data_IF_113437340277
#
_entry.id   IF_113437340277
#
_cell.length_a   1.000
_cell.length_b   1.000
_cell.length_c   1.000
_cell.angle_alpha   90.00
_cell.angle_beta   90.00
_cell.angle_gamma   90.00
#
_symmetry.space_group_name_H-M   'P 1'
#
loop_
_entity.id
_entity.type
_entity.pdbx_description
1 polymer ?
#
# COMPACT_ATOMS: atom_id res chain seq x y z
N UNK A 1 -14.02 -21.11 -13.09
CA UNK A 1 -13.40 -19.22 -13.47
C UNK A 1 -13.01 -19.50 -15.22
N UNK A 2 -13.49 -18.11 -16.10
CA UNK A 2 -13.12 -18.06 -17.17
C UNK A 2 -11.98 -17.89 -17.00
N UNK A 3 -10.84 -17.73 -18.19
CA UNK A 3 -9.51 -17.73 -18.55
C UNK A 3 -9.54 -15.75 -17.92
N UNK A 4 -10.26 -14.85 -18.37
CA UNK A 4 -10.59 -13.48 -17.98
C UNK A 4 -10.59 -13.66 -16.02
N UNK A 5 -11.70 -13.89 -15.51
CA UNK A 5 -11.65 -13.85 -14.32
C UNK A 5 -10.59 -14.26 -13.28
N UNK A 6 -9.35 -15.46 -14.12
CA UNK A 6 -8.50 -15.95 -13.56
C UNK A 6 -7.34 -14.91 -13.60
N UNK A 7 -7.21 -13.80 -14.36
CA UNK A 7 -6.33 -12.85 -14.72
C UNK A 7 -6.58 -12.21 -14.10
N UNK A 8 -8.10 -11.33 -13.91
CA UNK A 8 -8.42 -10.38 -13.11
C UNK A 8 -8.20 -10.90 -11.34
N UNK A 9 -8.12 -11.96 -10.94
CA UNK A 9 -8.20 -12.17 -9.78
C UNK A 9 -6.28 -12.47 -9.55
N UNK A 10 -5.58 -12.95 -10.45
CA UNK A 10 -4.21 -12.65 -10.01
C UNK A 10 -3.51 -10.97 -10.00
N UNK A 11 -4.42 -10.64 -10.74
CA UNK A 11 -4.28 -8.93 -10.75
C UNK A 11 -4.85 -8.24 -9.24
N UNK A 12 -5.53 -8.32 -8.94
CA UNK A 12 -6.21 -8.21 -7.71
C UNK A 12 -5.50 -8.95 -6.41
N UNK A 13 -5.32 -10.26 -6.67
CA UNK A 13 -3.89 -10.82 -5.80
C UNK A 13 -2.53 -10.01 -5.37
N UNK A 14 -1.80 -9.68 -6.16
CA UNK A 14 -0.35 -8.84 -6.54
C UNK A 14 -0.69 -7.46 -5.84
N UNK A 15 -1.60 -7.17 -6.32
CA UNK A 15 -2.14 -5.84 -5.51
C UNK A 15 -2.38 -5.51 -4.30
N UNK A 16 -2.62 -7.12 -4.00
CA UNK A 16 -3.02 -6.80 -2.40
C UNK A 16 -1.57 -7.16 -1.45
N UNK A 17 -0.69 -8.17 -2.21
CA UNK A 17 0.55 -8.55 -1.50
C UNK A 17 1.61 -7.40 -1.53
N UNK A 18 1.16 -6.43 -2.82
CA UNK A 18 2.13 -5.13 -2.90
C UNK A 18 1.51 -4.42 -1.51
N UNK A 19 0.24 -3.78 -1.30
CA UNK A 19 -0.47 -3.52 -0.11
C UNK A 19 0.09 -4.17 1.19
N UNK A 20 0.14 -5.20 1.33
CA UNK A 20 0.36 -5.83 2.40
C UNK A 20 1.81 -5.36 3.06
N UNK A 21 2.40 -5.70 1.99
CA UNK A 21 4.00 -5.53 1.96
C UNK A 21 4.51 -3.89 2.63
N UNK A 22 3.62 -3.09 1.43
CA UNK A 22 3.65 -1.54 1.90
C UNK A 22 3.02 -1.17 3.67
N UNK A 23 2.22 -1.56 3.95
CA UNK A 23 1.52 -1.69 4.81
C UNK A 23 2.41 -1.97 6.56
N UNK A 24 2.56 -3.30 6.10
CA UNK A 24 4.04 -3.63 6.95
C UNK A 24 5.47 -3.45 6.80
N UNK A 25 6.07 -2.55 5.57
CA UNK A 25 7.08 -1.63 5.91
C UNK A 25 6.96 -0.08 6.69
N UNK A 26 5.57 0.30 6.82
CA UNK A 26 5.32 1.27 7.53
C UNK A 26 4.52 1.02 8.89
N UNK A 27 4.36 -0.15 9.25
CA UNK A 27 4.17 -0.81 10.47
C UNK A 27 5.56 -1.28 11.26
N UNK A 28 6.65 -1.56 10.61
CA UNK A 28 7.74 -1.19 10.87
C UNK A 28 8.73 -0.28 11.40
N UNK A 29 7.83 1.04 11.49
CA UNK A 29 8.73 2.24 11.52
C UNK A 29 9.80 2.60 10.43
N UNK A 30 9.51 2.29 9.39
CA UNK A 30 10.81 2.52 8.08
C UNK A 30 10.20 4.44 7.97
N UNK A 31 11.54 4.51 7.46
CA UNK A 31 12.06 5.84 7.78
C UNK A 31 11.14 6.99 6.21
N UNK A 32 9.65 7.65 6.88
CA UNK A 32 9.38 8.11 5.73
C UNK A 32 10.26 9.43 5.23
N UNK A 33 10.47 9.57 3.80
CA UNK A 33 11.87 10.69 3.20
C UNK A 33 10.60 11.74 2.32
N UNK A 34 10.29 12.59 3.01
CA UNK A 34 9.36 13.75 1.73
C UNK A 34 10.71 14.66 0.91
N UNK A 35 11.36 14.23 -0.18
CA UNK A 35 12.31 14.99 -0.79
C UNK A 35 11.42 15.45 -2.00
N UNK A 36 12.34 16.62 -2.20
CA UNK A 36 12.20 17.92 -2.92
C UNK A 36 13.31 18.00 -4.12
N UNK A 37 12.60 17.79 -5.16
CA UNK A 37 14.01 17.96 -6.43
C UNK A 37 13.97 17.37 -7.56
N UNK A 38 14.57 17.43 -8.81
CA UNK A 38 14.86 16.87 -9.78
C UNK A 38 16.24 16.19 -9.65
N UNK A 39 16.62 15.03 -10.52
CA UNK A 39 17.92 14.04 -10.55
C UNK A 39 19.14 14.50 -10.17
N UNK A 40 19.19 15.80 -9.98
CA UNK A 40 20.73 15.96 -9.68
C UNK A 40 20.83 17.19 -8.44
N UNK A 41 19.72 17.17 -7.67
CA UNK A 41 19.32 17.78 -5.98
C UNK A 41 18.27 17.42 -5.56
N UNK A 42 18.39 16.18 -4.80
CA UNK A 42 17.62 15.74 -3.90
C UNK A 42 17.52 16.69 -2.38
N UNK A 43 16.89 17.42 -2.17
CA UNK A 43 16.87 18.25 -0.79
C UNK A 43 15.88 17.50 0.01
N UNK A 44 15.98 16.99 1.20
CA UNK A 44 15.14 16.06 2.32
C UNK A 44 14.18 17.39 2.88
N UNK A 45 12.91 17.64 3.17
CA UNK A 45 12.23 17.79 4.42
C UNK A 45 12.53 17.30 5.49
N UNK A 46 12.56 17.48 6.62
CA UNK A 46 12.58 17.33 7.76
C UNK A 46 11.15 17.30 8.35
N UNK A 47 10.33 16.54 8.80
CA UNK A 47 8.91 16.72 9.37
C UNK A 47 9.42 16.56 10.55
N UNK A 48 8.05 17.21 11.37
CA UNK A 48 8.41 16.78 12.71
C UNK A 48 7.96 15.19 12.94
N UNK A 49 8.39 15.09 14.25
CA UNK A 49 8.02 13.73 14.60
C UNK A 49 6.78 13.38 14.84
N UNK A 50 5.59 13.98 15.40
CA UNK A 50 4.25 14.26 15.24
C UNK A 50 3.26 13.76 13.91
N UNK A 51 4.32 15.12 13.21
CA UNK A 51 3.20 14.76 11.31
C UNK A 51 3.86 13.60 10.85
N UNK A 52 5.04 13.31 10.96
CA UNK A 52 5.48 11.75 10.13
C UNK A 52 4.32 10.87 11.02
N UNK A 53 4.13 10.59 11.87
CA UNK A 53 3.39 9.29 12.85
C UNK A 53 1.94 10.19 12.07
N UNK A 54 1.28 10.97 11.97
CA UNK A 54 0.00 11.55 11.81
C UNK A 54 -0.31 10.98 9.93
N UNK A 55 1.46 11.42 8.80
CA UNK A 55 1.50 10.43 7.85
C UNK A 55 1.30 9.11 7.80
N UNK A 56 2.14 8.23 8.44
CA UNK A 56 2.13 7.23 8.75
C UNK A 56 0.91 6.32 9.21
N UNK A 57 0.03 6.99 9.85
CA UNK A 57 -1.22 6.50 10.68
C UNK A 57 -2.19 6.45 9.17
N UNK A 58 -2.05 7.43 8.29
CA UNK A 58 -2.90 8.22 7.23
C UNK A 58 -3.13 6.78 6.19
N UNK A 59 -1.49 6.36 6.29
CA UNK A 59 -1.09 5.29 5.18
C UNK A 59 -1.40 3.84 5.49
N UNK A 60 -1.51 3.81 6.80
CA UNK A 60 -1.34 2.59 7.32
C UNK A 60 -2.98 2.35 7.23
N UNK A 61 -3.77 3.47 7.99
CA UNK A 61 -5.36 3.36 7.39
C UNK A 61 -5.84 3.23 5.75
N UNK A 62 -5.08 3.61 4.84
CA UNK A 62 -5.63 3.46 3.51
C UNK A 62 -4.96 2.40 3.02
N UNK A 63 -4.22 1.99 3.07
CA UNK A 63 -3.32 0.52 2.86
C UNK A 63 -4.19 -0.65 3.43
N UNK A 64 -4.77 -0.55 4.81
CA UNK A 64 -5.92 -1.16 4.92
C UNK A 64 -6.97 -1.06 4.49
N UNK A 65 -7.57 -0.75 4.21
CA UNK A 65 -8.90 -0.01 3.72
C UNK A 65 -8.91 -1.06 2.01
N UNK A 66 -7.34 -0.60 1.70
CA UNK A 66 -7.57 -1.27 0.00
C UNK A 66 -7.49 -2.84 0.07
N UNK A 67 -6.29 -3.18 0.97
CA UNK A 67 -6.49 -4.42 1.43
C UNK A 67 -7.74 -5.36 1.28
N UNK A 68 -9.07 -4.51 2.08
CA UNK A 68 -10.33 -4.96 2.48
C UNK A 68 -10.95 -4.69 1.20
N UNK A 69 -10.84 -4.07 0.20
CA UNK A 69 -11.51 -3.81 -0.93
C UNK A 69 -11.02 -5.05 -1.92
N UNK A 70 -9.96 -5.27 -1.87
CA UNK A 70 -9.59 -6.66 -2.65
C UNK A 70 -9.32 -7.63 -2.44
N UNK A 71 -9.64 -8.21 -0.70
CA UNK A 71 -10.13 -8.98 0.03
C UNK A 71 -11.42 -9.42 -0.65
N UNK A 72 -12.32 -8.60 -0.76
CA UNK A 72 -13.81 -8.99 -1.00
C UNK A 72 -13.68 -8.93 -2.68
N UNK A 73 -13.36 -8.15 -3.43
CA UNK A 73 -12.97 -8.36 -5.08
C UNK A 73 -12.56 -9.85 -5.16
N UNK A 74 -11.62 -10.67 -4.51
CA UNK A 74 -11.14 -11.72 -4.50
C UNK A 74 -12.21 -12.50 -3.96
N UNK A 75 -12.86 -12.37 -3.26
CA UNK A 75 -14.03 -13.71 -2.33
C UNK A 75 -15.15 -13.70 -3.75
N UNK A 76 -15.60 -12.14 -4.12
CA UNK A 76 -16.68 -11.84 -5.15
C UNK A 76 -16.08 -12.93 -6.71
N UNK A 77 -15.08 -13.31 -7.00
CA UNK A 77 -14.71 -14.32 -7.66
C UNK A 77 -14.31 -15.75 -7.59
N UNK A 78 -14.86 -15.59 -6.00
CA UNK A 78 -14.66 -17.16 -5.38
C UNK A 78 -13.62 -17.65 -5.19
N UNK A 79 -12.16 -16.75 -5.04
CA UNK A 79 -11.04 -16.59 -4.65
C UNK A 79 -10.77 -16.67 -3.04
N UNK A 80 -10.60 -17.62 -2.55
CA UNK A 80 -10.17 -16.71 -1.10
C UNK A 80 -8.74 -15.96 -0.78
N UNK A 81 -8.74 -15.33 -0.01
CA UNK A 81 -7.56 -14.21 0.31
C UNK A 81 -6.73 -15.02 1.01
#
# INVERSE_FOLDING_TARGET
>A
MKAADLEKARLISNARDQNVAMRARLASNEALTLRIGDSNGLSAIVLTPAYEARIRADLIAAFSLRIGENDAALAALGVEP
#
